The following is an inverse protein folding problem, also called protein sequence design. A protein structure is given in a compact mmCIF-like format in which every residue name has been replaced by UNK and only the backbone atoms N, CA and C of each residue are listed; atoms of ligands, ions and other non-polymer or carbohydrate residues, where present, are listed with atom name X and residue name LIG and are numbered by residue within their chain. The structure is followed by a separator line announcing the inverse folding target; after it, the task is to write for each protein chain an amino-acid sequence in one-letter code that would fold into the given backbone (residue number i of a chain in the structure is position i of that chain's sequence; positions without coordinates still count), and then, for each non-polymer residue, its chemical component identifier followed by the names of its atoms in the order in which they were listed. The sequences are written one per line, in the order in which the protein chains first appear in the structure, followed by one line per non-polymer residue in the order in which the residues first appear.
data_IF_285484900579
#
_entry.id   IF_285484900579
#
_cell.length_a   1.000
_cell.length_b   1.000
_cell.length_c   1.000
_cell.angle_alpha   90.00
_cell.angle_beta   90.00
_cell.angle_gamma   90.00
#
_symmetry.space_group_name_H-M   'P 1'
#
loop_
_entity.id
_entity.type
_entity.pdbx_description
1 polymer ?
#
# COMPACT_ATOMS: atom_id res chain seq x y z
N UNK A 1 3.27 -26.48 -33.82
CA UNK A 1 1.91 -25.49 -33.44
C UNK A 1 2.47 -25.52 -31.85
N UNK A 2 3.45 -24.61 -31.51
CA UNK A 2 3.66 -23.05 -32.25
C UNK A 2 3.80 -21.78 -30.79
N UNK A 3 4.69 -21.88 -30.15
CA UNK A 3 4.46 -20.79 -29.06
C UNK A 3 3.77 -19.50 -29.56
N UNK A 4 4.26 -18.70 -30.61
CA UNK A 4 3.80 -17.98 -31.03
C UNK A 4 2.37 -17.67 -31.56
N UNK A 5 1.66 -19.09 -31.67
CA UNK A 5 0.16 -19.40 -31.80
C UNK A 5 -0.45 -18.84 -30.21
N UNK A 6 -0.14 -19.03 -29.15
CA UNK A 6 -0.18 -19.18 -27.35
C UNK A 6 -0.27 -17.37 -27.50
N UNK A 7 1.08 -16.93 -27.72
CA UNK A 7 1.08 -15.54 -27.39
C UNK A 7 0.15 -14.36 -28.31
N UNK A 8 -0.51 -15.13 -29.66
CA UNK A 8 -0.81 -14.32 -30.40
C UNK A 8 -2.54 -14.56 -30.01
N UNK A 9 -3.25 -15.30 -29.27
CA UNK A 9 -4.46 -16.50 -28.69
C UNK A 9 -4.45 -15.58 -27.32
N UNK A 10 -3.37 -15.07 -26.43
CA UNK A 10 -3.60 -14.48 -25.36
C UNK A 10 -3.96 -15.15 -24.38
N UNK A 11 -3.98 -16.60 -24.27
CA UNK A 11 -3.37 -17.31 -23.23
C UNK A 11 -2.92 -17.89 -22.49
N UNK A 12 -1.79 -17.16 -22.34
CA UNK A 12 -0.48 -17.00 -21.04
C UNK A 12 -0.43 -15.68 -20.55
N UNK A 13 -1.13 -15.37 -19.27
CA UNK A 13 -0.67 -14.66 -18.66
C UNK A 13 -1.54 -15.07 -16.97
N UNK A 14 -2.01 -15.86 -16.68
CA UNK A 14 -2.39 -16.33 -15.68
C UNK A 14 -1.88 -17.61 -14.77
N UNK A 15 -0.27 -17.71 -15.09
CA UNK A 15 0.18 -19.00 -14.26
C UNK A 15 1.74 -18.11 -13.81
N UNK A 16 1.66 -16.94 -13.52
CA UNK A 16 2.59 -16.31 -12.79
C UNK A 16 2.36 -16.26 -11.53
N UNK A 17 1.82 -17.39 -10.50
CA UNK A 17 1.12 -17.16 -9.21
C UNK A 17 2.53 -17.46 -8.61
N UNK A 18 3.72 -17.56 -8.86
CA UNK A 18 5.24 -16.99 -8.16
C UNK A 18 4.49 -16.14 -6.71
N UNK A 19 4.79 -16.57 -6.09
CA UNK A 19 4.76 -15.73 -4.38
C UNK A 19 5.65 -14.84 -5.02
N UNK A 20 5.32 -13.47 -5.14
CA UNK A 20 5.51 -12.06 -4.90
C UNK A 20 6.49 -12.28 -3.49
N UNK A 21 7.94 -11.77 -3.76
CA UNK A 21 8.71 -11.20 -2.76
C UNK A 21 7.84 -10.48 -1.78
N UNK A 22 7.79 -10.68 -0.41
CA UNK A 22 6.49 -9.68 0.44
C UNK A 22 7.48 -8.08 0.60
N UNK A 23 6.57 -7.20 -0.08
CA UNK A 23 6.80 -5.83 -0.13
C UNK A 23 7.05 -5.60 -1.94
N UNK A 24 7.19 -6.37 -2.80
CA UNK A 24 6.97 -5.73 -4.71
C UNK A 24 5.95 -6.01 -4.98
N UNK A 25 5.39 -4.62 -5.34
CA UNK A 25 4.62 -4.10 -6.37
C UNK A 25 5.02 -4.79 -7.40
N UNK A 26 4.23 -6.15 -7.84
CA UNK A 26 4.86 -6.09 -9.07
C UNK A 26 3.54 -5.69 -10.51
N UNK A 27 3.79 -5.70 -11.92
CA UNK A 27 3.19 -5.12 -12.58
C UNK A 27 2.42 -6.00 -13.32
N UNK A 28 1.41 -6.01 -14.12
CA UNK A 28 0.34 -6.95 -14.41
C UNK A 28 -0.28 -6.74 -16.18
N UNK A 29 0.15 -7.42 -17.19
CA UNK A 29 0.08 -6.70 -18.42
C UNK A 29 -1.60 -6.33 -19.02
N UNK A 30 -2.34 -6.77 -18.48
CA UNK A 30 -3.39 -5.98 -18.51
C UNK A 30 -4.29 -6.13 -17.17
N UNK A 31 -4.98 -5.22 -16.76
CA UNK A 31 -5.76 -4.38 -15.95
C UNK A 31 -4.75 -3.71 -14.73
N UNK A 32 -5.00 -4.16 -13.33
CA UNK A 32 -4.15 -3.51 -11.91
C UNK A 32 -4.70 -1.89 -11.88
N UNK A 33 -4.26 -1.50 -10.79
CA UNK A 33 -4.17 0.04 -10.04
C UNK A 33 -3.49 0.66 -11.06
N UNK A 34 -3.79 2.10 -11.32
CA UNK A 34 -3.17 2.87 -11.53
C UNK A 34 -1.93 2.96 -11.51
N UNK A 35 -0.48 3.40 -11.95
CA UNK A 35 0.83 3.53 -10.80
C UNK A 35 0.83 4.64 -10.16
N UNK A 36 0.49 5.65 -11.31
CA UNK A 36 0.89 7.20 -10.88
C UNK A 36 0.11 7.09 -9.14
N UNK A 37 -0.85 7.00 -9.18
CA UNK A 37 -2.02 7.36 -8.26
C UNK A 37 -2.00 5.93 -7.38
N UNK A 38 -1.22 4.61 -7.34
CA UNK A 38 -1.04 4.00 -6.38
C UNK A 38 0.41 4.49 -5.68
N UNK A 39 1.42 5.26 -6.36
CA UNK A 39 2.76 5.20 -5.64
C UNK A 39 1.91 6.88 -5.18
N UNK A 40 1.28 7.67 -5.52
CA UNK A 40 0.92 8.75 -4.32
C UNK A 40 0.50 8.15 -3.20
N UNK A 41 -0.43 7.24 -3.30
CA UNK A 41 -1.06 6.82 -1.79
C UNK A 41 -0.28 6.25 -1.17
N UNK A 42 1.16 5.64 -1.86
CA UNK A 42 2.56 4.95 -0.90
C UNK A 42 3.35 5.95 -0.24
N UNK A 43 3.68 7.21 -1.25
CA UNK A 43 4.02 8.44 -0.52
C UNK A 43 3.65 8.74 0.70
N UNK A 44 2.13 9.29 0.63
CA UNK A 44 1.46 9.81 1.60
C UNK A 44 1.01 8.98 2.82
N UNK A 45 0.53 7.28 2.81
CA UNK A 45 1.11 6.59 3.81
C UNK A 45 2.66 6.38 4.70
N UNK A 46 3.77 6.58 3.84
CA UNK A 46 5.04 6.63 4.00
C UNK A 46 5.29 7.86 5.05
N UNK A 47 4.77 9.21 4.27
CA UNK A 47 5.05 10.52 4.91
C UNK A 47 4.30 10.52 6.13
N UNK A 48 3.03 9.44 6.64
CA UNK A 48 2.91 9.58 7.82
C UNK A 48 3.28 8.25 8.73
N UNK A 49 3.65 7.37 8.70
CA UNK A 49 4.54 6.71 9.25
C UNK A 49 5.95 7.21 9.58
N UNK A 50 6.41 7.79 8.55
CA UNK A 50 7.74 8.71 9.14
C UNK A 50 7.33 9.93 10.27
N UNK A 51 6.33 10.66 10.31
CA UNK A 51 6.01 11.55 10.80
C UNK A 51 5.12 10.92 12.70
N UNK A 52 4.65 10.08 12.52
CA UNK A 52 3.99 8.95 13.41
C UNK A 52 5.73 8.77 14.05
N UNK A 53 7.12 8.05 13.22
CA UNK A 53 7.98 7.41 14.20
C UNK A 53 9.12 8.89 14.60
N UNK A 54 8.41 10.12 14.40
CA UNK A 54 9.17 11.21 14.69
C UNK A 54 8.56 11.90 15.83
N UNK A 55 7.45 11.28 16.18
CA UNK A 55 6.51 12.05 17.31
C UNK A 55 6.60 10.87 18.11
N UNK A 56 6.72 9.71 17.88
CA UNK A 56 7.41 8.33 19.04
C UNK A 56 8.67 9.09 19.57
N UNK A 57 9.53 9.44 18.78
CA UNK A 57 10.76 9.60 19.32
C UNK A 57 10.75 11.00 20.09
N UNK A 58 10.17 11.98 19.81
CA UNK A 58 10.26 12.74 20.55
C UNK A 58 9.45 12.47 22.08
N UNK A 59 8.20 11.48 22.00
CA UNK A 59 7.84 11.15 23.37
C UNK A 59 8.88 10.33 23.65
N UNK A 60 9.97 9.13 23.54
CA UNK A 60 10.33 8.89 24.20
C UNK A 60 11.63 9.96 25.12
N UNK A 61 11.46 10.98 24.41
CA UNK A 61 12.74 11.63 24.75
C UNK A 61 12.30 13.17 25.76
N UNK A 62 10.95 12.94 26.23
CA UNK A 62 9.92 13.73 26.81
C UNK A 62 9.97 15.42 26.39
N UNK A 63 10.33 15.36 25.01
CA UNK A 63 9.72 16.47 23.88
C UNK A 63 8.71 16.81 23.58
N UNK A 64 8.11 17.81 23.41
CA UNK A 64 6.71 18.41 23.06
C UNK A 64 6.57 17.75 21.44
N UNK A 65 5.58 16.97 21.21
CA UNK A 65 5.42 15.97 19.92
C UNK A 65 4.02 16.67 19.46
N UNK A 66 3.44 16.18 18.71
CA UNK A 66 1.74 16.20 17.55
C UNK A 66 1.93 15.27 17.13
N UNK A 67 0.82 14.60 16.92
CA UNK A 67 0.11 13.18 16.20
C UNK A 67 -0.34 13.82 14.75
N UNK A 68 0.54 13.44 13.91
CA UNK A 68 0.01 13.99 12.51
C UNK A 68 -1.78 13.47 12.49
N UNK A 69 -2.56 14.12 11.73
CA UNK A 69 -3.47 13.51 11.01
C UNK A 69 -3.85 12.31 10.15
N UNK A 70 -4.59 11.15 10.70
CA UNK A 70 -4.75 10.35 9.54
C UNK A 70 -5.19 10.28 8.17
N UNK A 71 -3.83 9.91 6.83
CA UNK A 71 -4.39 9.44 5.90
C UNK A 71 -5.71 9.27 5.29
N UNK A 72 -6.42 9.80 4.85
CA UNK A 72 -7.41 8.71 3.95
C UNK A 72 -7.14 9.38 2.56
N UNK A 73 -6.98 8.16 1.72
CA UNK A 73 -6.91 7.94 0.79
C UNK A 73 -8.07 8.03 -0.18
N UNK A 74 -7.73 8.21 -1.41
CA UNK A 74 -8.94 8.73 -2.60
C UNK A 74 -8.75 6.83 -3.22
N UNK A 75 -10.00 6.28 -3.92
CA UNK A 75 -10.08 5.23 -4.38
C UNK A 75 -8.92 5.48 -5.28
N UNK A 76 -8.41 4.12 -5.58
CA UNK A 76 -7.21 4.11 -6.77
C UNK A 76 -7.82 3.87 -8.49
N UNK A 77 -7.88 4.42 -9.46
CA UNK A 77 -8.01 3.81 -10.76
C UNK A 77 -7.45 2.62 -10.90
N UNK A 78 -8.04 2.14 -11.96
CA UNK A 78 -7.73 0.98 -12.69
C UNK A 78 -7.15 1.27 -13.96
N UNK A 79 -6.39 0.93 -14.13
CA UNK A 79 -5.68 0.62 -15.41
C UNK A 79 -5.87 0.19 -16.47
N UNK A 80 -5.74 0.55 -18.10
CA UNK A 80 -6.24 -0.58 -18.61
C UNK A 80 -5.22 -1.63 -19.30
N UNK A 81 -4.15 -1.55 -18.94
CA UNK A 81 -2.78 -2.45 -19.35
C UNK A 81 -1.44 -2.05 -18.43
N UNK A 82 -0.62 -2.90 -18.15
CA UNK A 82 0.47 -2.59 -17.30
C UNK A 82 0.25 -1.50 -16.05
N UNK A 83 -0.87 -1.99 -15.32
CA UNK A 83 -1.01 -1.86 -13.83
C UNK A 83 -0.56 -2.37 -12.79
N UNK A 84 -0.23 -1.79 -11.60
CA UNK A 84 0.34 -2.65 -10.41
C UNK A 84 -0.82 -3.56 -9.95
N UNK A 85 0.00 -5.11 -9.98
CA UNK A 85 -1.27 -6.12 -9.35
C UNK A 85 -2.03 -5.59 -8.20
N UNK A 86 -2.94 -5.69 -8.45
CA UNK A 86 -4.60 -5.17 -7.11
C UNK A 86 -4.03 -6.29 -5.88
N UNK A 87 -3.70 -7.32 -6.27
CA UNK A 87 -3.14 -8.92 -4.87
C UNK A 87 -2.24 -8.14 -4.08
N UNK A 88 -0.84 -7.23 -5.16
CA UNK A 88 0.26 -7.15 -4.17
C UNK A 88 0.12 -5.73 -3.62
N UNK A 89 -0.61 -4.93 -4.61
CA UNK A 89 -0.70 -3.48 -4.44
C UNK A 89 -1.52 -3.40 -2.91
N UNK A 90 -2.91 -4.27 -2.80
CA UNK A 90 -3.56 -4.23 -1.29
C UNK A 90 -3.13 -4.85 -0.51
N UNK A 91 -2.01 -5.95 -0.41
CA UNK A 91 -1.02 -6.59 0.70
C UNK A 91 -0.48 -5.80 1.25
N UNK A 92 0.30 -4.58 0.50
CA UNK A 92 1.24 -3.87 0.32
C UNK A 92 0.74 -2.65 1.32
N UNK A 93 -0.62 -2.02 1.13
CA UNK A 93 -1.31 -1.29 1.76
C UNK A 93 -2.00 -1.43 3.40
N UNK A 94 -2.17 -2.75 3.10
CA UNK A 94 -2.64 -3.73 4.60
C UNK A 94 -1.18 -3.49 5.46
N UNK A 95 0.26 -4.04 5.07
CA UNK A 95 0.89 -3.94 5.56
C UNK A 95 1.21 -2.43 6.45
N UNK A 96 1.18 -1.18 5.53
CA UNK A 96 1.13 0.15 5.60
C UNK A 96 0.53 0.51 6.65
N UNK A 97 -0.95 0.14 6.48
CA UNK A 97 -2.32 1.18 7.71
C UNK A 97 -1.82 -0.07 8.99
N UNK A 98 -1.19 -1.35 8.80
CA UNK A 98 -1.08 -2.12 10.15
C UNK A 98 0.15 -1.36 10.63
N UNK A 99 1.10 -0.57 9.99
CA UNK A 99 2.24 0.03 11.24
C UNK A 99 1.94 1.20 11.15
N UNK A 100 1.07 1.71 10.55
CA UNK A 100 0.13 3.32 10.66
C UNK A 100 -0.27 3.30 12.18
N UNK A 101 -1.16 1.90 12.14
CA UNK A 101 -1.85 1.51 13.95
C UNK A 101 -1.07 1.43 14.33
N UNK A 102 -0.32 0.35 14.36
CA UNK A 102 0.64 0.29 15.90
C UNK A 102 1.98 1.48 16.38
N UNK A 103 2.38 2.48 15.36
CA UNK A 103 2.86 3.26 15.75
C UNK A 103 1.56 4.94 16.33
N UNK A 104 0.14 4.38 15.95
CA UNK A 104 -0.58 5.11 16.91
C UNK A 104 -0.80 4.89 17.95
N UNK A 105 -1.11 3.30 18.00
CA UNK A 105 -1.37 2.61 19.16
C UNK A 105 -0.27 3.06 20.35
N UNK A 106 0.97 3.31 20.24
CA UNK A 106 2.44 3.52 20.83
C UNK A 106 2.27 4.53 21.55
N UNK A 107 1.86 5.28 20.91
CA UNK A 107 1.50 7.33 20.71
C UNK A 107 -0.01 7.10 21.93
N UNK A 108 -0.50 6.02 22.39
CA UNK A 108 -1.70 6.20 22.42
C UNK A 108 -2.87 6.96 22.50
N UNK A 109 -3.12 6.89 20.63
CA UNK A 109 -4.06 7.19 20.05
C UNK A 109 -4.47 6.05 19.20
N UNK A 110 -4.88 5.12 19.76
CA UNK A 110 -6.02 4.15 19.51
C UNK A 110 -7.48 4.40 19.28
N UNK A 111 -8.30 3.72 17.98
CA UNK A 111 -9.35 3.92 18.10
C UNK A 111 -10.33 4.30 19.25
N UNK A 112 -10.47 5.36 19.41
CA UNK A 112 -11.55 5.60 20.79
C UNK A 112 -12.86 5.04 20.48
N UNK A 113 -12.96 4.27 21.06
CA UNK A 113 -14.17 3.70 20.81
C UNK A 113 -15.47 4.80 20.85
N UNK A 114 -16.19 4.71 19.80
CA UNK A 114 -17.41 5.45 19.39
C UNK A 114 -18.22 4.55 20.46
N UNK A 115 -18.54 5.43 21.53
CA UNK A 115 -19.35 5.21 22.45
C UNK A 115 -20.11 6.63 22.26
N UNK A 116 -21.44 6.08 21.43
CA UNK A 116 -22.48 6.95 21.57
C UNK A 116 -23.87 6.00 21.23
#
# INVERSE_FOLDING_TARGET
MGILEKLLNGEIDELSDGQAEKGMLRTVRFGGYDKKETLFAVNRLQDEIYALEQALNAKKLELPYTVPAETELAPIRHAMAGGFSEKDTNAYFDELFAKISDLRAQLGVGDTEKDE
#
